data_IF_020356651565
#
_entry.id   IF_020356651565
#
_cell.length_a   1.000
_cell.length_b   1.000
_cell.length_c   1.000
_cell.angle_alpha   90.00
_cell.angle_beta   90.00
_cell.angle_gamma   90.00
#
_symmetry.space_group_name_H-M   'P 1'
#
loop_
_entity.id
_entity.type
_entity.pdbx_description
1 polymer ?
#
# COMPACT_ATOMS: atom_id res chain seq x y z
N UNK A 1 -39.74 -2.74 13.88
CA UNK A 1 -41.19 -1.85 13.05
C UNK A 1 -40.16 -0.65 13.04
N UNK A 2 -40.14 -0.31 11.84
CA UNK A 2 -39.82 1.88 11.93
C UNK A 2 -40.79 2.16 12.15
N UNK A 3 -40.62 3.43 13.18
CA UNK A 3 -41.78 4.01 13.09
C UNK A 3 -41.42 5.42 12.21
N UNK A 4 -42.67 6.08 11.40
CA UNK A 4 -42.71 7.15 10.32
C UNK A 4 -41.76 8.12 11.29
N UNK A 5 -40.45 8.61 10.31
CA UNK A 5 -39.72 10.04 11.03
C UNK A 5 -38.78 9.53 11.31
N UNK A 6 -38.15 8.03 11.36
CA UNK A 6 -36.97 7.19 11.53
C UNK A 6 -36.03 7.49 10.22
N UNK A 7 -35.08 7.57 10.39
CA UNK A 7 -34.02 7.31 9.53
C UNK A 7 -34.11 6.26 9.13
N UNK A 8 -33.88 5.79 7.84
CA UNK A 8 -34.34 4.41 7.11
C UNK A 8 -32.95 4.12 7.27
N UNK A 9 -32.23 2.41 7.89
CA UNK A 9 -31.11 2.34 7.97
C UNK A 9 -30.83 1.38 6.50
N UNK A 10 -29.70 1.37 5.81
CA UNK A 10 -29.47 1.11 4.84
C UNK A 10 -29.42 -1.02 4.94
N UNK A 11 -29.78 -1.18 4.04
CA UNK A 11 -29.71 -2.97 4.47
C UNK A 11 -29.09 -3.54 3.31
N UNK A 12 -28.41 -4.46 3.26
CA UNK A 12 -27.75 -5.21 4.70
C UNK A 12 -26.93 -4.23 5.58
N UNK A 13 -26.95 -4.25 7.20
CA UNK A 13 -26.23 -3.69 7.85
C UNK A 13 -24.80 -5.11 8.49
N UNK A 14 -23.79 -4.18 7.80
CA UNK A 14 -22.53 -5.66 8.30
C UNK A 14 -21.70 -4.36 9.48
N UNK A 15 -21.57 -4.66 10.79
CA UNK A 15 -21.53 -4.25 11.91
C UNK A 15 -19.78 -3.74 11.63
N UNK A 16 -18.70 -4.65 11.45
CA UNK A 16 -17.75 -4.95 11.28
C UNK A 16 -16.74 -3.91 10.35
N UNK A 17 -18.20 -2.83 9.00
CA UNK A 17 -17.89 -2.66 7.88
C UNK A 17 -16.77 -1.66 8.19
N UNK A 18 -16.45 -0.95 9.02
CA UNK A 18 -15.44 -0.30 9.19
C UNK A 18 -14.13 -0.70 9.07
N UNK A 19 -13.99 -1.41 9.45
CA UNK A 19 -12.55 -2.49 9.76
C UNK A 19 -12.42 -2.73 8.33
N UNK A 20 -13.25 -3.11 7.57
CA UNK A 20 -12.63 -3.07 6.32
C UNK A 20 -12.26 -2.02 5.41
N UNK A 21 -13.23 -1.11 5.46
CA UNK A 21 -12.83 0.56 4.88
C UNK A 21 -11.34 0.83 4.98
N UNK A 22 -10.88 1.28 3.67
CA UNK A 22 -8.94 1.56 3.75
C UNK A 22 -9.72 3.13 3.34
N UNK A 23 -8.58 4.55 3.89
CA UNK A 23 -8.75 5.87 3.28
C UNK A 23 -7.45 6.20 2.60
N UNK A 24 -7.36 6.40 1.18
CA UNK A 24 -6.31 6.89 0.85
C UNK A 24 -5.72 8.43 1.21
N UNK A 25 -4.95 8.03 1.87
CA UNK A 25 -4.58 9.36 2.09
C UNK A 25 -3.39 10.01 1.33
N UNK A 26 -3.24 11.23 1.24
CA UNK A 26 -2.64 11.95 0.16
C UNK A 26 -1.43 12.73 0.61
N UNK A 27 -1.47 13.09 2.37
CA UNK A 27 -0.86 14.37 2.68
C UNK A 27 -0.60 13.32 4.22
N UNK A 28 0.10 13.99 5.07
CA UNK A 28 0.24 13.05 6.91
C UNK A 28 -1.02 13.96 7.38
N UNK A 29 -1.69 15.06 7.27
CA UNK A 29 -2.71 15.59 7.90
C UNK A 29 -3.80 14.51 7.95
N UNK A 30 -4.15 14.17 6.42
CA UNK A 30 -5.05 13.39 6.08
C UNK A 30 -5.37 12.14 6.77
N UNK A 31 -4.06 11.57 6.93
CA UNK A 31 -3.57 9.80 7.56
C UNK A 31 -4.04 10.44 8.86
N UNK A 32 -3.34 11.72 9.72
CA UNK A 32 -4.05 12.00 11.09
C UNK A 32 -5.36 11.59 11.18
N UNK A 33 -6.03 11.95 10.17
CA UNK A 33 -7.28 12.27 10.06
C UNK A 33 -8.23 11.23 10.03
N UNK A 34 -7.66 10.31 9.38
CA UNK A 34 -7.83 8.84 8.98
C UNK A 34 -8.02 8.16 10.39
N UNK A 35 -6.69 8.13 11.26
CA UNK A 35 -6.52 7.71 12.44
C UNK A 35 -8.04 8.01 13.49
N UNK A 36 -7.74 9.31 13.54
CA UNK A 36 -9.27 10.01 14.69
C UNK A 36 -10.14 9.06 13.95
N UNK A 37 -10.75 9.04 13.13
CA UNK A 37 -12.21 9.04 12.16
C UNK A 37 -12.21 7.13 12.41
N UNK A 38 -10.90 6.49 12.31
CA UNK A 38 -11.40 4.54 13.12
C UNK A 38 -11.62 4.20 11.52
N UNK A 39 -10.30 4.63 10.46
CA UNK A 39 -10.99 3.90 9.45
C UNK A 39 -9.28 3.32 9.41
N UNK A 40 -9.00 2.45 8.70
CA UNK A 40 -8.04 1.63 7.67
C UNK A 40 -7.01 2.94 6.88
N UNK A 41 -5.43 2.64 7.00
CA UNK A 41 -5.20 3.99 6.04
C UNK A 41 -4.43 3.39 4.67
N UNK A 42 -4.82 3.40 3.60
CA UNK A 42 -4.08 3.04 2.31
C UNK A 42 -2.97 4.61 2.13
N UNK A 43 -1.74 4.23 2.26
CA UNK A 43 -0.62 5.14 1.97
C UNK A 43 -0.73 5.83 0.40
N UNK A 44 -1.16 6.79 -0.02
CA UNK A 44 -1.47 6.89 -1.38
C UNK A 44 0.24 6.75 -1.96
N UNK A 45 0.35 6.32 -3.86
CA UNK A 45 1.34 6.41 -4.18
C UNK A 45 1.86 7.90 -4.49
N UNK A 46 0.40 8.73 -4.39
CA UNK A 46 1.29 10.14 -4.74
C UNK A 46 0.74 10.85 -3.26
N UNK A 47 1.97 11.75 -2.74
CA UNK A 47 1.73 12.18 -1.77
C UNK A 47 2.27 13.77 -1.97
N UNK A 48 1.46 14.71 -1.56
CA UNK A 48 1.69 16.09 -1.82
C UNK A 48 3.34 16.42 -0.87
N UNK A 49 3.42 15.99 0.17
CA UNK A 49 4.61 16.44 0.94
C UNK A 49 5.78 16.56 -0.40
N UNK A 50 6.72 17.56 -0.45
CA UNK A 50 7.63 17.55 -1.26
C UNK A 50 9.17 18.57 -0.46
N UNK A 51 9.39 17.23 0.13
CA UNK A 51 10.89 16.86 0.41
C UNK A 51 12.00 16.45 -0.24
N UNK A 52 13.11 16.67 0.25
CA UNK A 52 14.22 15.96 -0.23
C UNK A 52 14.13 14.04 -0.25
N UNK A 53 13.41 13.86 0.79
CA UNK A 53 13.48 12.05 0.98
C UNK A 53 12.50 11.59 -0.02
N UNK A 54 12.99 10.72 -0.15
CA UNK A 54 12.17 9.41 -1.22
C UNK A 54 10.89 8.76 -0.56
N UNK A 55 9.68 8.59 -1.72
CA UNK A 55 8.58 8.59 -1.00
C UNK A 55 8.28 7.51 -0.24
N UNK A 56 9.19 6.66 -0.36
CA UNK A 56 9.35 5.38 1.09
C UNK A 56 9.40 5.78 2.53
N UNK A 57 10.59 7.31 2.19
CA UNK A 57 10.71 7.93 4.09
C UNK A 57 9.64 8.54 3.68
N UNK A 58 8.77 9.35 3.14
CA UNK A 58 7.29 10.07 3.14
C UNK A 58 6.44 8.90 3.69
N UNK A 59 6.17 8.08 3.30
CA UNK A 59 5.42 7.12 3.38
C UNK A 59 5.28 6.76 4.81
N UNK A 60 6.86 6.27 5.08
CA UNK A 60 7.14 5.56 6.46
C UNK A 60 6.49 6.90 7.88
N UNK A 61 6.96 7.92 7.29
CA UNK A 61 6.47 9.42 8.19
C UNK A 61 5.08 8.90 8.17
N UNK A 62 4.52 9.28 7.16
CA UNK A 62 3.13 9.03 7.57
C UNK A 62 2.54 7.88 8.22
N UNK A 63 2.77 7.01 7.78
CA UNK A 63 2.26 5.76 8.85
C UNK A 63 2.70 5.73 10.49
N UNK A 64 3.75 6.56 10.71
CA UNK A 64 4.49 6.74 12.20
C UNK A 64 3.36 7.79 12.56
N UNK A 65 3.10 8.49 11.83
CA UNK A 65 1.71 9.29 12.41
C UNK A 65 0.52 9.11 12.60
N UNK A 66 0.26 8.27 11.70
CA UNK A 66 -1.12 7.31 11.58
C UNK A 66 -1.30 6.79 13.08
N UNK A 67 -0.03 5.76 13.00
CA UNK A 67 -0.66 5.11 14.25
C UNK A 67 -0.24 5.99 15.83
N UNK A 68 0.69 6.89 16.11
CA UNK A 68 0.44 7.85 17.03
C UNK A 68 -1.12 8.05 16.57
N UNK A 69 -1.33 8.67 15.97
CA UNK A 69 -3.03 9.13 15.89
C UNK A 69 -3.77 8.31 16.59
N UNK A 70 -3.62 7.27 16.01
CA UNK A 70 -4.95 6.02 16.26
C UNK A 70 -4.71 5.80 17.86
N UNK A 71 -3.61 5.16 18.49
CA UNK A 71 -3.18 4.95 19.76
C UNK A 71 -3.70 5.99 20.69
N UNK A 72 -3.38 7.79 19.97
CA UNK A 72 -4.44 8.97 20.92
C UNK A 72 -6.12 8.72 20.91
N UNK A 73 -6.15 7.74 19.80
CA UNK A 73 -7.59 8.23 19.09
C UNK A 73 -8.16 7.29 20.36
N UNK A 74 -7.56 5.71 20.47
CA UNK A 74 -8.12 5.16 21.72
C UNK A 74 -9.07 4.27 20.85
N UNK A 75 -9.27 3.77 20.18
CA UNK A 75 -10.00 2.82 18.91
C UNK A 75 -9.79 1.20 19.57
N UNK A 76 -10.84 0.42 19.65
CA UNK A 76 -10.83 -0.74 20.46
C UNK A 76 -10.46 -1.82 19.65
N UNK A 77 -9.53 -1.23 18.23
CA UNK A 77 -9.54 -2.36 17.42
C UNK A 77 -7.78 -1.89 16.57
N UNK A 78 -7.46 -2.98 16.66
CA UNK A 78 -5.89 -2.85 15.33
C UNK A 78 -5.82 -2.42 14.20
N UNK A 79 -5.50 -1.37 13.36
CA UNK A 79 -6.28 -0.66 12.39
C UNK A 79 -5.07 -1.75 11.15
N UNK A 80 -5.27 -1.62 9.98
CA UNK A 80 -4.25 -1.90 8.67
C UNK A 80 -3.84 -0.47 7.99
N UNK A 81 -2.49 -1.03 7.32
CA UNK A 81 -1.78 -0.13 6.87
C UNK A 81 -1.15 -0.76 5.56
N UNK A 82 -1.72 0.12 4.36
CA UNK A 82 -1.21 -0.90 3.03
C UNK A 82 -0.33 0.56 2.35
N UNK A 83 0.41 0.01 1.64
CA UNK A 83 1.25 0.75 0.19
C UNK A 83 1.20 -0.15 -0.46
N UNK A 84 1.30 0.29 -1.69
CA UNK A 84 1.54 -0.04 -2.99
C UNK A 84 2.86 0.38 -4.04
N UNK A 85 3.34 -0.86 -4.11
CA UNK A 85 4.45 -0.26 -5.44
C UNK A 85 4.15 -1.27 -6.51
N UNK A 86 4.94 -0.90 -7.61
CA UNK A 86 5.07 -1.86 -9.08
C UNK A 86 6.23 -2.75 -9.28
N UNK A 87 6.08 -3.67 -8.89
CA UNK A 87 7.25 -4.98 -8.61
C UNK A 87 7.27 -5.80 -9.29
N UNK A 88 8.20 -6.04 -10.05
CA UNK A 88 8.31 -6.74 -11.79
C UNK A 88 9.71 -7.65 -11.84
N UNK A 89 9.47 -8.83 -11.14
CA UNK A 89 10.27 -10.37 -10.93
C UNK A 89 10.69 -10.57 -12.26
N UNK A 90 12.35 -10.44 -12.44
CA UNK A 90 12.56 -11.02 -13.84
C UNK A 90 13.29 -12.06 -13.54
N UNK A 91 12.70 -13.09 -14.07
CA UNK A 91 13.66 -14.81 -13.80
C UNK A 91 13.89 -15.16 -15.03
N UNK A 92 13.96 -14.40 -16.05
CA UNK A 92 13.82 -15.21 -17.62
C UNK A 92 14.29 -14.00 -18.66
N UNK A 93 14.59 -14.56 -20.09
CA UNK A 93 15.06 -13.88 -20.86
C UNK A 93 13.64 -13.28 -21.52
N UNK A 94 12.64 -13.51 -21.38
CA UNK A 94 11.16 -12.98 -21.62
C UNK A 94 10.76 -11.71 -20.59
N UNK A 95 10.92 -12.30 -19.27
CA UNK A 95 10.56 -10.76 -18.39
C UNK A 95 11.61 -10.06 -18.76
N UNK A 96 13.32 -10.47 -19.41
CA UNK A 96 13.82 -9.10 -19.27
C UNK A 96 13.72 -8.23 -20.73
N UNK A 97 12.94 -9.08 -21.66
CA UNK A 97 12.21 -8.30 -22.95
C UNK A 97 11.73 -7.62 -22.29
N UNK A 98 10.21 -7.86 -21.60
CA UNK A 98 9.22 -7.02 -21.47
C UNK A 98 9.51 -5.68 -20.13
N UNK A 99 10.25 -6.08 -19.28
CA UNK A 99 10.49 -5.76 -17.69
C UNK A 99 11.75 -4.97 -17.76
N UNK A 100 13.04 -5.12 -18.73
CA UNK A 100 14.26 -4.71 -18.26
C UNK A 100 14.48 -3.07 -18.35
N UNK A 101 13.63 -2.48 -19.19
CA UNK A 101 13.84 -1.08 -19.20
C UNK A 101 12.76 -0.32 -18.03
N UNK A 102 11.71 -1.01 -17.29
CA UNK A 102 10.75 -0.86 -16.80
C UNK A 102 11.24 -0.40 -15.33
N UNK A 103 12.54 -0.23 -14.51
CA UNK A 103 13.24 0.17 -13.70
C UNK A 103 13.73 1.40 -13.86
N UNK A 104 12.99 2.36 -12.82
CA UNK A 104 13.32 3.71 -12.28
C UNK A 104 14.29 3.44 -11.71
N UNK A 105 15.34 4.55 -11.92
CA UNK A 105 16.61 4.88 -11.34
C UNK A 105 16.22 5.50 -9.50
N UNK A 106 15.09 5.87 -9.85
CA UNK A 106 14.85 7.25 -8.69
C UNK A 106 13.09 7.31 -8.63
N UNK A 107 12.52 7.79 -7.24
CA UNK A 107 11.32 8.25 -7.18
C UNK A 107 11.42 9.50 -8.00
N UNK A 108 10.02 9.93 -8.85
CA UNK A 108 9.39 10.88 -9.64
C UNK A 108 8.62 12.15 -8.96
N UNK A 109 9.33 13.25 -9.32
CA UNK A 109 8.13 14.31 -8.95
C UNK A 109 7.49 14.82 -10.20
N UNK A 110 6.14 15.02 -10.17
CA UNK A 110 5.08 15.11 -11.66
C UNK A 110 4.57 16.16 -10.64
N UNK A 111 4.18 16.84 -11.80
CA UNK A 111 3.01 17.85 -11.37
C UNK A 111 1.82 17.79 -12.32
N UNK A 112 0.76 17.65 -11.10
CA UNK A 112 -0.68 16.88 -11.54
C UNK A 112 -1.63 18.37 -11.32
N UNK A 113 -2.79 18.48 -12.10
CA UNK A 113 -3.06 19.47 -12.66
C UNK A 113 -3.54 19.93 -11.41
N UNK A 114 -4.48 19.14 -10.63
CA UNK A 114 -5.82 19.45 -9.61
C UNK A 114 -4.92 19.25 -8.08
N UNK A 115 -4.08 18.40 -8.16
CA UNK A 115 -3.40 18.04 -6.86
C UNK A 115 -1.85 18.39 -6.75
N UNK A 116 -1.23 19.20 -7.01
CA UNK A 116 -0.18 19.94 -7.00
C UNK A 116 1.12 19.15 -7.32
N UNK A 117 2.32 19.41 -6.57
CA UNK A 117 3.05 18.21 -7.02
C UNK A 117 2.82 17.75 -6.12
N UNK A 118 3.48 16.02 -6.89
CA UNK A 118 3.62 14.78 -5.93
C UNK A 118 4.76 13.87 -6.23
N UNK A 119 5.32 12.92 -5.13
CA UNK A 119 6.12 12.10 -5.60
C UNK A 119 5.61 11.09 -5.67
N UNK A 120 5.80 9.67 -7.06
CA UNK A 120 5.56 8.81 -7.49
C UNK A 120 7.03 8.18 -6.94
N UNK A 121 6.13 6.28 -6.25
CA UNK A 121 6.93 5.70 -6.77
C UNK A 121 7.83 5.00 -7.61
N UNK A 122 9.11 4.57 -7.28
CA UNK A 122 9.86 4.15 -8.41
C UNK A 122 9.22 2.74 -8.75
N UNK A 123 9.66 2.46 -10.00
CA UNK A 123 9.07 0.73 -10.62
C UNK A 123 10.38 0.05 -10.20
N UNK A 124 9.90 -0.87 -9.36
CA UNK A 124 11.24 -1.67 -8.86
C UNK A 124 11.17 -3.29 -10.33
N UNK A 125 11.54 -3.38 -11.14
CA UNK A 125 12.05 -4.04 -12.00
C UNK A 125 13.82 -4.80 -12.09
N UNK A 126 14.17 -5.79 -11.55
CA UNK A 126 14.89 -6.33 -11.41
C UNK A 126 14.70 -7.93 -11.11
N UNK A 127 16.00 -8.46 -11.18
CA UNK A 127 15.81 -10.14 -10.70
C UNK A 127 15.78 -9.98 -9.30
N UNK A 128 15.43 -11.24 -9.03
CA UNK A 128 15.00 -11.75 -7.60
C UNK A 128 15.53 -11.22 -6.18
N UNK A 129 16.74 -11.28 -6.09
CA UNK A 129 18.04 -11.14 -4.49
C UNK A 129 17.99 -9.61 -4.86
N UNK A 130 18.16 -9.17 -5.89
CA UNK A 130 18.08 -7.42 -5.96
C UNK A 130 16.55 -6.84 -5.64
N UNK A 131 15.44 -7.33 -5.90
CA UNK A 131 14.01 -6.51 -5.53
C UNK A 131 13.75 -7.33 -4.37
N UNK A 132 14.77 -7.80 -3.52
CA UNK A 132 14.68 -8.12 -2.00
C UNK A 132 15.37 -7.43 -1.29
N UNK A 133 16.39 -7.21 -1.52
CA UNK A 133 17.44 -6.28 -1.18
C UNK A 133 16.63 -4.57 -1.32
N UNK A 134 16.17 -4.55 -2.64
CA UNK A 134 15.29 -2.91 -2.84
C UNK A 134 14.17 -2.52 -2.21
N UNK A 135 13.81 -3.71 -1.67
CA UNK A 135 12.40 -3.77 -0.72
C UNK A 135 12.33 -3.97 0.61
N UNK A 136 13.66 -4.78 1.02
CA UNK A 136 13.71 -4.24 2.36
C UNK A 136 14.30 -2.93 2.53
N UNK A 137 15.04 -1.89 1.91
CA UNK A 137 15.48 -0.78 2.30
C UNK A 137 14.26 0.36 2.09
N UNK A 138 13.07 -0.29 1.33
CA UNK A 138 11.90 0.40 1.37
C UNK A 138 11.17 0.89 2.89
N UNK A 139 11.37 1.98 2.98
CA UNK A 139 10.85 2.19 4.54
C UNK A 139 9.33 2.15 4.72
N UNK A 140 8.66 2.19 3.92
CA UNK A 140 7.29 2.31 3.76
C UNK A 140 7.02 0.49 3.62
N UNK A 141 7.42 0.04 3.01
CA UNK A 141 7.09 -1.50 2.92
C UNK A 141 7.20 -1.79 3.97
N UNK A 142 8.42 -1.78 4.82
CA UNK A 142 8.97 -2.37 6.29
C UNK A 142 8.36 -1.62 7.57
N UNK A 143 7.40 -0.58 6.90
CA UNK A 143 6.35 -0.34 7.81
C UNK A 143 4.89 -0.66 8.06
N UNK A 144 4.70 -1.18 6.85
CA UNK A 144 3.07 -1.18 6.05
C UNK A 144 2.70 -2.74 6.82
N UNK A 145 1.77 -3.35 7.28
CA UNK A 145 1.16 -4.46 7.02
C UNK A 145 0.68 -5.23 5.91
N UNK A 146 0.81 -4.65 4.89
CA UNK A 146 0.30 -4.99 3.29
C UNK A 146 0.71 -4.01 2.33
N UNK A 147 1.75 -4.91 1.67
CA UNK A 147 2.14 -4.28 0.35
C UNK A 147 1.05 -4.47 -0.73
N UNK A 148 0.54 -3.93 -1.86
CA UNK A 148 -0.36 -3.90 -2.69
C UNK A 148 0.63 -4.03 -3.97
N UNK A 149 1.03 -5.52 -4.64
CA UNK A 149 1.49 -5.49 -5.86
C UNK A 149 0.33 -4.30 -7.52
N UNK A 150 0.88 -3.40 -7.89
CA UNK A 150 0.29 -3.05 -8.98
C UNK A 150 0.65 -3.47 -10.08
N UNK A 151 -0.18 -3.90 -10.56
CA UNK A 151 -0.24 -4.84 -11.89
C UNK A 151 -0.79 -4.12 -13.38
N UNK A 152 0.22 -4.25 -14.67
CA UNK A 152 0.19 -3.81 -15.85
C UNK A 152 -1.17 -4.11 -16.52
N UNK A 153 -3.02 -3.59 -16.37
CA UNK A 153 -4.00 -3.67 -16.64
C UNK A 153 -3.93 -3.85 -18.02
N UNK A 154 -3.03 -3.34 -19.13
CA UNK A 154 -3.17 -3.37 -20.60
C UNK A 154 -2.19 -4.55 -20.79
N UNK A 155 -1.74 -5.32 -20.29
CA UNK A 155 -0.82 -6.65 -20.75
C UNK A 155 -1.56 -7.68 -20.63
N UNK A 156 -2.82 -7.78 -20.27
CA UNK A 156 -3.58 -9.29 -20.48
C UNK A 156 -3.02 -10.17 -19.47
N UNK A 157 -4.12 -11.34 -19.21
CA UNK A 157 -4.28 -11.91 -17.71
C UNK A 157 -2.93 -12.95 -17.55
N UNK A 158 -2.32 -13.34 -18.76
CA UNK A 158 -1.07 -14.24 -18.60
C UNK A 158 0.01 -13.72 -17.87
N UNK A 159 0.11 -12.46 -18.37
CA UNK A 159 1.59 -11.40 -18.50
C UNK A 159 1.50 -10.90 -16.43
N UNK A 160 0.05 -10.52 -15.88
CA UNK A 160 -0.26 -10.44 -14.84
C UNK A 160 -0.06 -11.62 -13.94
N UNK A 161 -0.33 -12.56 -14.52
CA UNK A 161 -0.33 -14.07 -13.22
C UNK A 161 1.19 -14.05 -13.17
N UNK A 162 1.89 -14.65 -14.44
CA UNK A 162 2.99 -14.55 -14.21
C UNK A 162 4.24 -13.57 -13.34
N UNK A 163 3.88 -12.41 -13.38
CA UNK A 163 3.91 -11.46 -12.30
C UNK A 163 3.62 -11.45 -10.70
N UNK A 164 2.68 -11.63 -10.46
CA UNK A 164 2.06 -12.34 -9.07
C UNK A 164 2.94 -13.54 -9.05
N UNK A 165 3.10 -14.54 -9.57
CA UNK A 165 3.29 -16.05 -9.46
C UNK A 165 4.96 -15.68 -9.52
N UNK A 166 5.98 -15.28 -9.96
CA UNK A 166 7.28 -14.63 -9.83
C UNK A 166 7.62 -14.05 -8.59
N UNK A 167 6.90 -13.02 -8.28
CA UNK A 167 6.94 -12.46 -6.80
C UNK A 167 6.38 -13.44 -5.52
N UNK A 168 5.41 -13.73 -5.94
CA UNK A 168 5.10 -15.34 -4.92
C UNK A 168 6.17 -16.41 -4.14
N UNK A 169 6.72 -16.73 -5.46
CA UNK A 169 7.96 -17.82 -5.80
C UNK A 169 9.14 -17.26 -5.14
N UNK A 170 9.64 -16.39 -5.80
CA UNK A 170 10.92 -15.72 -5.61
C UNK A 170 11.32 -14.57 -4.47
N UNK A 171 10.51 -13.87 -4.54
CA UNK A 171 10.61 -12.78 -3.42
C UNK A 171 10.24 -12.51 -2.49
N UNK A 172 8.20 -12.55 -2.23
CA UNK A 172 7.60 -12.88 -0.90
C UNK A 172 8.31 -13.89 0.29
N UNK A 173 8.87 -14.75 0.25
CA UNK A 173 9.10 -15.73 1.02
C UNK A 173 10.43 -14.93 1.73
N UNK A 174 11.11 -13.97 1.27
CA UNK A 174 12.51 -13.58 1.72
C UNK A 174 11.90 -12.18 2.57
N UNK A 175 11.21 -11.52 2.26
CA UNK A 175 10.31 -11.10 3.22
C UNK A 175 9.64 -11.34 4.31
N UNK A 176 10.03 -12.27 4.50
CA UNK A 176 9.24 -13.05 5.59
C UNK A 176 7.53 -13.20 4.94
N UNK A 177 7.38 -13.03 4.51
CA UNK A 177 5.52 -13.36 3.72
C UNK A 177 5.04 -14.45 3.35
N UNK A 178 4.01 -14.98 4.08
CA UNK A 178 3.24 -16.12 3.98
C UNK A 178 2.49 -15.99 2.88
N UNK A 179 1.71 -17.07 2.34
CA UNK A 179 0.48 -17.37 2.05
C UNK A 179 -1.05 -17.29 2.69
N UNK A 180 -1.84 -15.93 2.19
CA UNK A 180 -2.84 -16.17 3.13
C UNK A 180 -3.78 -17.37 2.88
N UNK A 181 -3.46 -18.24 3.38
CA UNK A 181 -4.60 -19.38 3.36
C UNK A 181 -5.13 -19.82 4.80
N UNK A 182 -4.90 -18.80 5.68
CA UNK A 182 -5.23 -19.01 7.69
C UNK A 182 -6.48 -17.63 7.56
N UNK A 183 -7.00 -16.74 6.55
CA UNK A 183 -7.97 -15.85 7.05
C UNK A 183 -6.69 -14.22 6.63
N UNK A 184 -7.34 -13.63 6.34
CA UNK A 184 -7.12 -12.06 6.24
C UNK A 184 -6.54 -11.58 7.13
N UNK A 185 -5.27 -10.84 6.22
CA UNK A 185 -4.45 -10.27 7.24
C UNK A 185 -4.66 -9.47 8.53
N UNK A 186 -4.34 -8.95 9.69
CA UNK A 186 -4.55 -8.19 10.50
C UNK A 186 -3.47 -7.20 10.72
N UNK A 187 -3.56 -6.27 10.63
CA UNK A 187 -2.51 -5.30 11.26
C UNK A 187 -1.75 -5.54 12.28
N UNK A 188 -0.06 -4.87 12.45
CA UNK A 188 0.27 -5.43 13.59
C UNK A 188 -0.22 -4.14 14.45
N UNK A 189 0.48 -4.85 16.23
CA UNK A 189 -0.20 -4.25 16.93
C UNK A 189 0.52 -2.62 16.84
N UNK A 190 0.00 -1.90 17.80
CA UNK A 190 0.35 -0.45 17.42
C UNK A 190 0.70 -0.22 19.58
N UNK A 191 2.17 -0.33 19.71
CA UNK A 191 2.55 -0.16 21.13
C UNK A 191 2.27 1.01 21.50
#
# INVERSE_FOLDING_TARGET
MFQPGSALPVFPMVPELRKHIFYGSGTHASAEQTAKDGLNLMSSTLVSETTAQTLGEIQADQISRYRAAWKKAGHDWTPRVSVSRSVFPIVDGADMQLFGMQASGSDQVGMLPDVGASTFGRTYAAEPDKLIEQLNADAAVMSADTLLITIPTGMGVDVNVKILDNFATHVAPALGWQPNREGPVTGYPID
#
